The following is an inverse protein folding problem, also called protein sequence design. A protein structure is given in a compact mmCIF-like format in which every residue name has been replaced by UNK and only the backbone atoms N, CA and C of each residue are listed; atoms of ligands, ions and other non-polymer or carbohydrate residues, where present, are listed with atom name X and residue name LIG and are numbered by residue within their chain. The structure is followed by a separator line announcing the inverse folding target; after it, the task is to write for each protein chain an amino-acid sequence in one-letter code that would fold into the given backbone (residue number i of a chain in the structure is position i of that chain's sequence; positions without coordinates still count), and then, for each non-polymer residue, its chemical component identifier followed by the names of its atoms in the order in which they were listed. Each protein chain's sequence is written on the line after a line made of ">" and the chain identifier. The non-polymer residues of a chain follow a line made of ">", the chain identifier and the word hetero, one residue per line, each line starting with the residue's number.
data_IF_042723052212
#
_entry.id   IF_042723052212
#
_cell.length_a   1.000
_cell.length_b   1.000
_cell.length_c   1.000
_cell.angle_alpha   90.00
_cell.angle_beta   90.00
_cell.angle_gamma   90.00
#
_symmetry.space_group_name_H-M   'P 1'
#
loop_
_entity.id
_entity.type
_entity.pdbx_description
1 polymer ?
#
# COMPACT_ATOMS: atom_id res chain seq x y z
N UNK A 1 -14.82 32.86 -13.22
CA UNK A 1 -15.50 32.74 -12.39
C UNK A 1 -15.95 31.21 -12.82
N UNK A 2 -16.04 30.58 -14.02
CA UNK A 2 -16.69 29.60 -15.12
C UNK A 2 -15.04 28.45 -14.76
N UNK A 3 -13.93 29.09 -14.77
CA UNK A 3 -12.76 28.36 -14.75
C UNK A 3 -12.57 28.43 -13.22
N UNK A 4 -12.94 28.74 -12.29
CA UNK A 4 -12.72 28.62 -11.07
C UNK A 4 -13.33 27.59 -10.22
N UNK A 5 -14.79 27.37 -10.50
CA UNK A 5 -16.42 26.72 -10.18
C UNK A 5 -15.72 25.22 -10.51
N UNK A 6 -14.93 25.55 -12.17
CA UNK A 6 -14.73 24.37 -13.04
C UNK A 6 -13.60 23.18 -12.40
N UNK A 7 -12.54 24.26 -11.79
CA UNK A 7 -11.66 23.72 -10.91
C UNK A 7 -12.15 23.18 -9.34
N UNK A 8 -12.58 24.06 -8.63
CA UNK A 8 -13.68 23.85 -7.41
C UNK A 8 -13.98 22.51 -7.63
N UNK A 9 -15.22 21.88 -8.76
CA UNK A 9 -15.65 21.12 -8.71
C UNK A 9 -15.47 20.02 -9.29
N UNK A 10 -14.54 19.83 -10.09
CA UNK A 10 -13.46 18.69 -10.96
C UNK A 10 -13.81 17.44 -10.10
N UNK A 11 -13.79 16.91 -8.79
CA UNK A 11 -13.99 16.21 -8.29
C UNK A 11 -15.47 15.34 -8.26
N UNK A 12 -16.14 16.28 -8.87
CA UNK A 12 -17.85 15.61 -8.66
C UNK A 12 -18.39 15.38 -10.29
N UNK A 13 -17.26 15.11 -11.34
CA UNK A 13 -17.51 14.44 -12.49
C UNK A 13 -16.92 13.23 -11.84
N UNK A 14 -17.96 12.13 -11.88
CA UNK A 14 -18.38 11.06 -11.69
C UNK A 14 -16.74 9.83 -11.83
N UNK A 15 -16.16 9.33 -10.70
CA UNK A 15 -15.28 8.80 -11.17
C UNK A 15 -15.16 7.11 -11.37
N UNK A 16 -16.82 7.04 -12.21
CA UNK A 16 -16.27 5.89 -12.67
C UNK A 16 -15.47 5.57 -14.44
N UNK A 17 -14.14 5.21 -13.95
CA UNK A 17 -12.81 5.64 -15.18
C UNK A 17 -13.29 4.38 -16.16
N UNK A 18 -14.23 5.00 -17.00
CA UNK A 18 -14.54 3.77 -18.03
C UNK A 18 -13.42 3.91 -19.48
N UNK A 19 -12.72 3.17 -19.58
CA UNK A 19 -11.07 3.36 -19.99
C UNK A 19 -11.86 3.56 -21.68
N UNK A 20 -10.98 4.26 -22.39
CA UNK A 20 -11.23 4.75 -23.77
C UNK A 20 -12.22 6.09 -23.96
N UNK A 21 -12.54 6.47 -23.29
CA UNK A 21 -13.13 7.86 -23.24
C UNK A 21 -12.72 8.80 -23.49
N UNK A 22 -11.12 9.24 -23.29
CA UNK A 22 -9.96 9.94 -22.90
C UNK A 22 -9.37 9.71 -23.57
N UNK A 23 -8.54 10.05 -25.33
CA UNK A 23 -7.40 9.51 -25.61
C UNK A 23 -7.45 8.11 -26.35
N UNK A 24 -8.81 7.44 -26.89
CA UNK A 24 -9.36 6.90 -27.63
C UNK A 24 -8.51 6.65 -29.10
N UNK A 25 -7.74 5.65 -28.96
CA UNK A 25 -7.10 5.25 -30.62
C UNK A 25 -7.73 5.32 -31.97
N UNK A 26 -8.96 4.89 -31.55
CA UNK A 26 -9.68 5.12 -32.95
C UNK A 26 -10.26 6.33 -33.11
N UNK A 27 -9.60 7.97 -32.51
CA UNK A 27 -9.81 8.92 -32.86
C UNK A 27 -8.67 9.87 -33.44
N UNK A 28 -9.31 10.54 -34.70
CA UNK A 28 -7.82 10.75 -35.16
C UNK A 28 -7.03 12.23 -33.81
N UNK A 29 -7.83 12.69 -33.32
CA UNK A 29 -7.60 14.08 -32.54
C UNK A 29 -8.67 13.91 -31.20
N UNK A 30 -7.70 14.52 -29.99
CA UNK A 30 -8.60 14.39 -28.66
C UNK A 30 -9.87 15.31 -28.53
N UNK A 31 -10.74 15.13 -27.88
CA UNK A 31 -12.19 15.77 -28.13
C UNK A 31 -11.90 17.36 -27.34
N UNK A 32 -12.58 18.40 -27.85
CA UNK A 32 -12.17 19.72 -27.41
C UNK A 32 -12.20 19.63 -25.87
N UNK A 33 -13.35 18.88 -24.77
CA UNK A 33 -13.13 19.07 -23.79
C UNK A 33 -12.32 17.95 -22.97
N UNK A 34 -11.63 17.49 -23.95
CA UNK A 34 -10.42 16.52 -22.84
C UNK A 34 -9.06 17.73 -22.94
N UNK A 35 -9.03 18.53 -24.23
CA UNK A 35 -7.87 19.81 -23.66
C UNK A 35 -8.63 20.80 -23.17
N UNK A 36 -9.36 20.79 -22.67
CA UNK A 36 -9.95 21.78 -21.67
C UNK A 36 -9.42 21.16 -20.12
N UNK A 37 -10.27 19.75 -19.96
CA UNK A 37 -9.48 19.15 -18.80
C UNK A 37 -8.46 19.09 -18.38
N UNK A 38 -7.06 18.89 -19.56
CA UNK A 38 -5.90 18.80 -19.50
C UNK A 38 -5.27 19.93 -18.88
N UNK A 39 -5.55 21.49 -19.12
CA UNK A 39 -5.35 22.31 -18.94
C UNK A 39 -5.80 22.70 -17.65
N UNK A 40 -6.71 21.83 -16.81
CA UNK A 40 -7.52 21.98 -15.72
C UNK A 40 -6.41 21.73 -14.16
N UNK A 41 -5.49 22.39 -14.11
CA UNK A 41 -4.49 21.76 -12.80
C UNK A 41 -5.74 21.92 -11.31
N UNK A 42 -5.28 20.74 -10.80
CA UNK A 42 -6.21 20.80 -8.84
C UNK A 42 -6.12 22.42 -8.74
N UNK A 43 -6.49 23.11 -7.97
CA UNK A 43 -6.11 24.10 -7.16
C UNK A 43 -5.19 23.60 -5.70
N UNK A 44 -3.84 23.97 -5.82
CA UNK A 44 -2.37 23.68 -4.98
C UNK A 44 -3.46 24.93 -3.82
N UNK A 45 -3.99 23.85 -2.73
CA UNK A 45 -4.37 25.27 -1.33
C UNK A 45 -2.46 25.83 -0.97
N UNK A 46 -2.23 26.83 -1.31
CA UNK A 46 -1.16 27.47 -0.47
C UNK A 46 -1.40 27.43 0.30
N UNK A 47 -0.44 26.53 1.38
CA UNK A 47 -0.22 26.18 2.84
C UNK A 47 0.37 27.83 3.01
N UNK A 48 -0.30 28.42 3.87
CA UNK A 48 0.82 29.81 4.50
C UNK A 48 1.45 28.92 5.51
N UNK A 49 3.02 29.07 4.56
CA UNK A 49 3.98 28.54 5.26
C UNK A 49 4.38 30.36 6.62
N UNK A 50 4.04 30.11 7.51
CA UNK A 50 3.80 31.26 8.13
C UNK A 50 5.49 31.30 8.64
N UNK A 51 5.90 31.60 8.14
CA UNK A 51 7.89 32.13 7.78
C UNK A 51 7.99 31.83 8.98
N UNK A 52 7.53 32.43 10.57
CA UNK A 52 8.36 33.05 11.87
C UNK A 52 7.94 31.81 12.87
N UNK A 53 7.25 30.65 12.48
CA UNK A 53 7.11 29.74 13.28
C UNK A 53 7.59 28.52 13.48
N UNK A 54 8.97 27.93 12.92
CA UNK A 54 9.66 27.56 13.23
C UNK A 54 11.04 27.78 14.34
N UNK A 55 10.47 28.86 14.40
CA UNK A 55 11.68 29.57 15.37
C UNK A 55 11.34 29.71 16.77
N UNK A 56 9.66 29.58 17.02
CA UNK A 56 9.19 29.81 18.44
C UNK A 56 9.46 28.25 19.27
N UNK A 57 9.56 28.32 20.53
CA UNK A 57 9.35 27.18 21.32
C UNK A 57 8.57 26.51 21.09
N UNK A 58 8.18 25.46 20.89
CA UNK A 58 7.00 24.35 20.40
C UNK A 58 5.74 24.81 21.42
N UNK A 59 5.80 25.02 22.69
CA UNK A 59 4.89 25.66 23.30
C UNK A 59 4.29 26.88 23.02
N UNK A 60 4.57 28.07 22.11
CA UNK A 60 4.22 29.01 21.67
C UNK A 60 3.92 28.64 19.94
N UNK A 61 4.39 27.75 19.49
CA UNK A 61 4.26 27.16 18.16
C UNK A 61 2.95 26.53 18.53
N UNK A 62 1.91 26.09 19.46
CA UNK A 62 0.98 24.82 19.38
C UNK A 62 -0.33 26.05 19.60
N UNK A 63 0.21 27.09 20.09
CA UNK A 63 -1.13 28.05 20.66
C UNK A 63 -1.46 28.72 19.55
N UNK A 64 -0.67 28.98 18.81
CA UNK A 64 -0.69 30.16 17.43
C UNK A 64 -1.36 29.28 16.45
N UNK A 65 -1.87 27.85 16.22
CA UNK A 65 -2.72 27.15 15.86
C UNK A 65 -4.07 26.50 16.34
N UNK A 66 -4.15 26.86 17.63
CA UNK A 66 -5.06 26.33 18.29
C UNK A 66 -4.94 25.17 18.84
N UNK A 67 -3.91 24.90 18.81
CA UNK A 67 -3.60 23.31 19.60
C UNK A 67 -3.63 23.52 20.51
N UNK A 68 -4.47 23.24 21.37
CA UNK A 68 -4.78 23.11 23.10
C UNK A 68 -3.17 22.31 23.27
N UNK A 69 -2.77 22.24 24.45
CA UNK A 69 -2.08 21.80 24.99
C UNK A 69 -2.24 20.76 25.41
N UNK A 70 -2.47 19.48 24.74
CA UNK A 70 -3.27 18.31 25.59
C UNK A 70 -2.43 18.29 27.04
N UNK A 71 -2.88 17.67 28.02
CA UNK A 71 -2.40 17.43 29.19
C UNK A 71 -1.44 15.91 28.62
N UNK A 72 -0.63 15.96 29.03
CA UNK A 72 0.62 14.50 28.82
C UNK A 72 -0.48 13.45 29.77
N UNK A 73 -1.28 12.82 28.74
CA UNK A 73 -1.88 11.50 29.02
C UNK A 73 -0.93 10.55 30.21
N UNK A 74 -1.47 10.33 31.26
CA UNK A 74 -1.17 9.23 32.33
C UNK A 74 -0.61 7.78 31.56
N UNK A 75 0.98 7.29 31.82
CA UNK A 75 1.74 6.83 30.93
C UNK A 75 0.54 5.34 30.59
N UNK A 76 0.06 5.15 29.78
CA UNK A 76 -0.55 3.91 29.30
C UNK A 76 -0.01 3.00 29.21
N UNK A 77 0.22 1.81 30.16
CA UNK A 77 0.63 0.91 30.27
C UNK A 77 0.84 0.10 28.74
N UNK A 78 1.71 -0.61 28.84
CA UNK A 78 1.77 -0.93 27.06
C UNK A 78 1.34 -2.36 27.46
N UNK A 79 0.12 -1.92 26.83
CA UNK A 79 -1.29 -3.09 26.87
C UNK A 79 -0.73 -3.84 25.52
N UNK A 80 -0.57 -5.27 25.77
CA UNK A 80 -0.66 -6.15 24.41
C UNK A 80 -1.60 -5.39 23.34
N UNK A 81 -1.90 -4.87 22.17
CA UNK A 81 -2.58 -4.80 21.27
C UNK A 81 -3.63 -5.80 20.80
N UNK A 82 -5.11 -5.78 21.66
CA UNK A 82 -6.05 -6.68 21.32
C UNK A 82 -5.95 -7.29 20.08
N UNK A 83 -4.95 -8.76 19.67
CA UNK A 83 -5.45 -9.57 17.92
C UNK A 83 -4.06 -10.21 18.18
N UNK A 84 -3.99 -10.75 17.27
CA UNK A 84 -2.89 -11.17 16.97
C UNK A 84 -1.56 -10.45 16.18
N UNK A 85 -1.73 -9.20 16.89
CA UNK A 85 -0.77 -7.78 16.84
C UNK A 85 1.16 -8.67 16.81
N UNK A 86 1.58 -8.16 15.63
CA UNK A 86 3.14 -8.76 16.20
C UNK A 86 3.86 -7.40 17.34
N UNK A 87 5.07 -7.55 17.76
CA UNK A 87 5.17 -6.34 18.71
C UNK A 87 5.79 -5.06 17.95
N UNK A 88 5.71 -3.99 18.44
CA UNK A 88 5.98 -2.82 17.69
C UNK A 88 7.37 -2.73 16.76
N UNK A 89 7.83 -3.56 17.81
CA UNK A 89 9.63 -3.45 17.75
C UNK A 89 10.00 -3.95 15.69
N UNK A 90 9.05 -5.35 16.27
CA UNK A 90 9.24 -6.01 14.96
C UNK A 90 8.29 -5.13 13.43
N UNK A 91 7.25 -4.87 14.00
CA UNK A 91 6.59 -4.17 12.33
C UNK A 91 7.72 -2.79 12.22
N UNK A 92 8.21 -2.24 13.61
CA UNK A 92 9.56 -1.19 12.82
C UNK A 92 10.69 -1.46 12.02
N UNK A 93 10.81 -2.81 12.37
CA UNK A 93 11.90 -3.28 11.58
C UNK A 93 11.57 -3.76 10.27
N UNK A 94 10.40 -4.51 10.05
CA UNK A 94 9.73 -4.95 8.88
C UNK A 94 9.48 -3.96 7.98
N UNK A 95 9.14 -2.51 8.18
CA UNK A 95 8.74 -1.46 7.57
C UNK A 95 10.40 -1.31 7.17
N UNK A 96 11.23 -1.09 8.04
CA UNK A 96 12.44 -0.60 6.97
C UNK A 96 13.55 -1.78 6.58
N UNK A 97 13.46 -2.94 6.85
CA UNK A 97 13.89 -4.13 5.82
C UNK A 97 14.18 -3.20 4.92
N UNK A 98 15.52 -3.65 4.40
CA UNK A 98 15.89 -3.12 2.84
C UNK A 98 15.31 -4.33 1.84
N UNK A 99 14.75 -3.92 0.72
CA UNK A 99 13.92 -4.71 -0.45
C UNK A 99 14.57 -5.85 -1.01
N UNK A 100 14.63 -6.96 -0.44
CA UNK A 100 14.83 -8.19 -1.29
C UNK A 100 14.83 -8.12 -2.55
N UNK A 101 15.52 -7.95 -3.94
CA UNK A 101 15.35 -8.06 -4.96
C UNK A 101 14.53 -9.46 -5.46
N UNK A 102 13.34 -9.70 -5.93
CA UNK A 102 13.13 -11.35 -6.53
C UNK A 102 13.82 -11.11 -7.89
N UNK A 103 14.44 -10.47 -8.17
CA UNK A 103 15.05 -10.95 -9.87
C UNK A 103 16.54 -10.72 -9.33
N UNK A 104 16.95 -11.39 -9.50
CA UNK A 104 18.83 -12.03 -9.59
C UNK A 104 19.20 -12.11 -10.92
N UNK A 105 20.87 -11.34 -11.55
CA UNK A 105 20.98 -11.46 -12.55
C UNK A 105 22.38 -11.59 -12.44
N UNK A 106 22.77 -12.91 -13.03
CA UNK A 106 24.05 -13.41 -13.33
C UNK A 106 24.79 -13.23 -14.43
N UNK A 107 26.10 -12.46 -14.72
CA UNK A 107 26.78 -12.54 -15.91
C UNK A 107 27.91 -13.60 -15.75
N UNK A 108 28.27 -14.21 -16.88
CA UNK A 108 29.40 -14.46 -16.75
C UNK A 108 30.39 -14.71 -18.40
N UNK A 109 31.78 -13.92 -18.71
CA UNK A 109 32.38 -13.17 -19.19
C UNK A 109 32.41 -14.20 -20.58
N UNK A 110 32.52 -15.67 -19.98
CA UNK A 110 32.74 -16.98 -20.79
C UNK A 110 31.64 -17.14 -21.54
N UNK A 111 30.71 -17.41 -20.89
CA UNK A 111 29.36 -18.10 -21.81
C UNK A 111 28.06 -17.86 -20.90
N UNK A 112 27.18 -18.21 -21.60
CA UNK A 112 25.80 -17.86 -21.07
C UNK A 112 25.17 -19.01 -20.42
N UNK A 113 26.28 -20.38 -20.07
CA UNK A 113 25.67 -21.89 -19.78
C UNK A 113 26.18 -21.64 -18.38
N UNK A 114 27.25 -20.94 -18.64
CA UNK A 114 28.28 -20.97 -17.33
C UNK A 114 27.05 -19.73 -16.16
N UNK A 115 26.55 -19.04 -17.03
CA UNK A 115 25.83 -17.92 -16.37
C UNK A 115 24.78 -18.55 -15.59
N UNK A 116 24.22 -19.46 -16.48
CA UNK A 116 23.03 -20.51 -15.73
C UNK A 116 23.53 -21.41 -14.72
N UNK A 117 24.57 -22.11 -15.27
CA UNK A 117 24.84 -22.81 -13.99
C UNK A 117 25.21 -22.34 -12.40
N UNK A 118 25.87 -21.12 -12.10
CA UNK A 118 26.09 -20.30 -11.46
C UNK A 118 25.06 -19.70 -10.62
N UNK A 119 24.26 -19.50 -11.45
CA UNK A 119 22.55 -19.13 -10.60
C UNK A 119 22.03 -20.52 -10.51
N UNK A 120 21.82 -21.75 -11.09
CA UNK A 120 21.75 -22.64 -10.37
C UNK A 120 21.94 -23.30 -9.00
N UNK A 121 23.27 -22.75 -8.78
CA UNK A 121 24.09 -23.28 -8.03
C UNK A 121 23.75 -22.50 -6.62
N UNK A 122 23.34 -21.27 -6.75
CA UNK A 122 23.49 -20.19 -5.61
C UNK A 122 21.59 -20.32 -5.05
N UNK A 123 20.52 -21.05 -6.36
CA UNK A 123 19.38 -20.96 -5.72
C UNK A 123 19.47 -22.31 -4.94
N UNK A 124 20.36 -23.29 -5.27
CA UNK A 124 19.83 -24.27 -4.66
C UNK A 124 20.72 -23.89 -2.99
N UNK A 125 21.86 -23.62 -3.30
CA UNK A 125 22.58 -22.76 -1.86
C UNK A 125 21.40 -22.47 -0.99
N UNK A 126 20.78 -21.72 -1.25
CA UNK A 126 19.82 -21.00 -0.55
C UNK A 126 18.15 -21.48 -0.37
N UNK A 127 18.23 -22.37 -0.82
CA UNK A 127 16.86 -23.22 -0.87
C UNK A 127 16.63 -23.52 0.82
N UNK A 128 15.85 -23.48 1.44
CA UNK A 128 15.18 -23.98 2.73
C UNK A 128 14.28 -25.10 2.92
N UNK A 129 13.73 -25.27 1.70
CA UNK A 129 13.02 -26.44 1.44
C UNK A 129 13.34 -27.06 0.30
N UNK A 130 14.05 -28.31 0.58
CA UNK A 130 14.19 -29.49 -0.78
C UNK A 130 13.06 -30.35 -1.12
N UNK A 131 12.16 -29.93 0.32
CA UNK A 131 11.09 -31.06 -0.38
C UNK A 131 9.52 -30.53 -1.43
N UNK A 132 9.36 -31.55 -2.19
CA UNK A 132 8.19 -31.21 -3.27
C UNK A 132 7.18 -30.58 -2.51
N UNK A 133 6.79 -29.63 -3.58
CA UNK A 133 5.24 -29.18 -2.73
C UNK A 133 4.35 -30.65 -3.33
N UNK A 134 3.97 -31.05 -2.20
CA UNK A 134 2.59 -32.09 -2.38
C UNK A 134 1.57 -31.44 -1.99
N UNK A 135 1.18 -31.29 -3.25
CA UNK A 135 0.14 -30.65 -3.58
C UNK A 135 -0.80 -31.50 -2.37
N UNK A 136 -2.07 -30.91 -1.34
CA UNK A 136 -2.93 -31.42 -0.39
C UNK A 136 -3.51 -32.59 -1.46
N UNK A 137 -3.50 -33.46 -1.47
CA UNK A 137 -3.81 -34.80 -1.97
C UNK A 137 -5.00 -34.84 -1.39
N UNK A 138 -5.88 -34.51 -1.54
CA UNK A 138 -7.39 -35.08 -1.13
C UNK A 138 -7.56 -35.63 -0.15
N UNK A 139 -7.46 -34.88 1.05
CA UNK A 139 -7.83 -35.55 2.38
C UNK A 139 -9.25 -36.60 2.20
N UNK A 140 -8.61 -37.47 2.37
CA UNK A 140 -10.05 -38.91 2.73
C UNK A 140 -10.73 -37.62 3.29
N UNK A 141 -12.37 -37.69 3.08
CA UNK A 141 -13.03 -36.52 3.54
C UNK A 141 -13.06 -37.07 5.22
N UNK A 142 -12.42 -36.76 6.38
CA UNK A 142 -12.83 -36.81 7.32
C UNK A 142 -14.54 -36.96 7.59
N UNK A 143 -14.41 -38.02 8.37
CA UNK A 143 -16.55 -38.91 7.92
C UNK A 143 -17.07 -37.78 8.55
N UNK A 144 -18.16 -36.94 8.44
CA UNK A 144 -18.15 -35.55 9.09
C UNK A 144 -19.26 -36.12 10.94
N UNK A 145 -18.77 -35.99 11.42
CA UNK A 145 -19.31 -36.59 12.82
C UNK A 145 -20.20 -35.41 13.14
N UNK A 146 -21.51 -34.89 13.08
CA UNK A 146 -22.23 -34.06 13.29
C UNK A 146 -22.37 -34.02 14.67
N UNK A 147 -21.79 -32.62 15.19
CA UNK A 147 -22.13 -32.29 16.75
C UNK A 147 -23.31 -32.71 17.48
N UNK A 148 -23.44 -33.60 18.39
CA UNK A 148 -24.49 -33.74 19.11
C UNK A 148 -25.46 -32.16 19.45
N UNK A 149 -24.59 -31.20 19.82
CA UNK A 149 -25.33 -29.79 19.65
C UNK A 149 -26.42 -29.05 18.74
N UNK A 150 -26.08 -29.63 17.68
CA UNK A 150 -27.10 -28.97 16.27
C UNK A 150 -28.35 -30.58 15.74
N UNK A 151 -28.63 -30.98 16.90
CA UNK A 151 -29.67 -31.73 16.41
C UNK A 151 -31.34 -31.36 16.83
N UNK A 152 -31.54 -29.82 16.13
CA UNK A 152 -32.62 -28.83 16.25
C UNK A 152 -33.40 -29.48 15.15
N UNK A 153 -34.85 -29.41 15.25
CA UNK A 153 -35.45 -29.42 13.99
C UNK A 153 -35.06 -28.47 13.18
N UNK A 154 -34.80 -27.07 13.71
CA UNK A 154 -34.79 -26.29 13.03
C UNK A 154 -33.18 -25.98 11.88
N UNK A 155 -32.29 -26.51 12.88
CA UNK A 155 -31.21 -25.99 12.19
C UNK A 155 -29.97 -25.18 13.05
#
# INVERSE_FOLDING_TARGET
>A
KKDYLARKMHYLLSTQQIAGIYNSPYRKEPDPWEMQLRKAKPLRHKKKIEKNAMDLPWPIYADSFGLQTMPTLPPIRRQKPQGPFRDSVDVFQQRFKPLEPSVQVVASSSSLQLAQEKQRQEEWRNRIQDETFMPVSYNVPDEYIPSMQRASKYG
#
